data_IF_867036376580
#
_entry.id   IF_867036376580
#
_cell.length_a   1.000
_cell.length_b   1.000
_cell.length_c   1.000
_cell.angle_alpha   90.00
_cell.angle_beta   90.00
_cell.angle_gamma   90.00
#
_symmetry.space_group_name_H-M   'P 1'
#
loop_
_entity.id
_entity.type
_entity.pdbx_description
1 polymer ?
#
# COMPACT_ATOMS: atom_id res chain seq x y z
N UNK A 1 -2.44 13.99 22.29
CA UNK A 1 -3.66 13.83 21.87
C UNK A 1 -3.72 13.52 20.29
N UNK A 2 -4.19 12.74 20.60
CA UNK A 2 -4.45 11.81 18.94
C UNK A 2 -4.72 12.72 18.45
N UNK A 3 -4.82 13.49 17.23
CA UNK A 3 -5.41 13.81 15.92
C UNK A 3 -6.43 12.73 15.90
N UNK A 4 -7.80 12.87 15.49
CA UNK A 4 -8.57 12.47 15.21
C UNK A 4 -8.45 12.16 13.84
N UNK A 5 -7.82 11.01 13.10
CA UNK A 5 -7.53 10.55 11.75
C UNK A 5 -8.12 10.99 10.55
N UNK A 6 -8.02 12.01 9.89
CA UNK A 6 -9.14 12.24 9.01
C UNK A 6 -9.80 11.13 8.34
N UNK A 7 -11.00 11.04 8.63
CA UNK A 7 -11.28 9.50 8.07
C UNK A 7 -11.34 9.75 6.50
N UNK A 8 -11.46 10.92 5.71
CA UNK A 8 -10.96 10.83 4.06
C UNK A 8 -10.23 11.73 3.75
N UNK A 9 -8.33 11.17 3.81
CA UNK A 9 -7.71 12.21 3.63
C UNK A 9 -8.17 13.09 2.18
N UNK A 10 -7.29 14.14 2.00
CA UNK A 10 -7.59 14.85 0.16
C UNK A 10 -6.84 13.63 -0.29
N UNK A 11 -7.32 13.67 -1.16
CA UNK A 11 -6.70 12.87 -2.91
C UNK A 11 -4.99 13.16 -2.67
N UNK A 12 -4.90 14.62 -2.68
CA UNK A 12 -3.40 15.20 -3.09
C UNK A 12 -2.71 14.46 -1.99
N UNK A 13 -2.78 13.50 -0.47
CA UNK A 13 -1.93 13.20 0.70
C UNK A 13 -2.11 11.62 -0.03
N UNK A 14 -2.32 11.68 -1.05
CA UNK A 14 -1.53 9.69 -1.12
C UNK A 14 -0.18 10.20 -2.55
N UNK A 15 0.54 8.98 -2.21
CA UNK A 15 1.55 8.60 -3.61
C UNK A 15 0.57 8.23 -4.31
N UNK A 16 0.93 8.09 -5.87
CA UNK A 16 0.04 7.65 -6.97
C UNK A 16 1.63 6.92 -7.43
N UNK A 17 0.87 5.16 -7.63
CA UNK A 17 1.76 4.30 -8.30
C UNK A 17 1.02 3.90 -9.36
N UNK A 18 2.16 4.02 -10.46
CA UNK A 18 1.38 2.73 -11.42
C UNK A 18 2.12 2.12 -12.69
N UNK A 19 1.57 0.88 -13.43
CA UNK A 19 2.27 0.41 -14.18
C UNK A 19 1.65 0.39 -15.65
N UNK A 20 1.28 1.22 -15.75
CA UNK A 20 0.56 2.24 -17.41
C UNK A 20 -0.91 1.37 -17.30
N UNK A 21 -0.85 0.00 -16.76
CA UNK A 21 -2.36 -0.03 -17.35
C UNK A 21 -3.53 -0.52 -16.03
N UNK A 22 -3.11 -0.23 -15.00
CA UNK A 22 -3.41 -0.20 -13.66
C UNK A 22 -2.56 1.25 -12.70
N UNK A 23 -3.73 1.47 -11.25
CA UNK A 23 -2.48 2.59 -10.46
C UNK A 23 -3.28 1.66 -8.79
N UNK A 24 -1.80 1.95 -7.90
CA UNK A 24 -2.23 2.44 -6.48
C UNK A 24 -2.28 3.69 -6.24
N UNK A 25 -3.24 3.29 -4.93
CA UNK A 25 -2.64 5.10 -4.33
C UNK A 25 -2.22 4.52 -2.58
N UNK A 26 -0.93 5.29 -2.02
CA UNK A 26 -0.44 5.07 -0.83
C UNK A 26 -0.85 6.03 -0.02
N UNK A 27 -1.31 5.52 0.97
CA UNK A 27 -1.53 7.12 2.04
C UNK A 27 -0.43 7.21 2.62
N UNK A 28 -0.57 8.49 3.46
CA UNK A 28 0.89 8.77 4.38
C UNK A 28 1.44 8.09 5.09
N UNK A 29 0.35 7.41 6.05
CA UNK A 29 0.95 6.29 6.82
C UNK A 29 1.31 4.89 6.23
N UNK A 30 1.68 5.29 4.95
CA UNK A 30 1.75 3.49 4.57
C UNK A 30 1.01 2.56 3.85
N UNK A 31 -0.47 2.93 4.11
CA UNK A 31 -1.46 1.98 3.26
C UNK A 31 -1.59 2.04 1.79
N UNK A 32 -1.53 1.12 1.26
CA UNK A 32 -2.45 1.03 0.17
C UNK A 32 -3.50 1.06 0.15
N UNK A 33 -4.46 2.02 0.04
CA UNK A 33 -6.05 2.13 0.24
C UNK A 33 -7.01 2.38 -1.18
N UNK A 34 -6.32 1.94 -2.03
CA UNK A 34 -6.93 1.76 -3.48
C UNK A 34 -6.09 1.06 -4.32
N UNK A 35 -6.40 0.16 -5.15
CA UNK A 35 -5.93 -0.95 -6.05
C UNK A 35 -7.28 -1.68 -7.17
N UNK A 36 -7.32 -1.41 -8.07
CA UNK A 36 -7.57 -2.39 -9.39
C UNK A 36 -6.87 -3.36 -9.77
N UNK A 37 -7.26 -4.11 -9.94
CA UNK A 37 -6.66 -5.40 -10.93
C UNK A 37 -7.32 -6.32 -11.83
N UNK A 38 -7.07 -6.65 -12.97
CA UNK A 38 -6.00 -6.57 -13.65
C UNK A 38 -5.38 -4.59 -14.57
N UNK A 39 -6.85 -4.25 -14.67
CA UNK A 39 -7.06 -2.43 -15.02
C UNK A 39 -7.72 -1.46 -14.01
N UNK A 40 -7.72 -0.46 -14.65
CA UNK A 40 -8.07 0.49 -14.22
C UNK A 40 -9.29 0.31 -13.50
N UNK A 41 -10.53 0.04 -14.64
CA UNK A 41 -11.52 -0.26 -14.90
C UNK A 41 -12.50 -1.44 -13.85
N UNK A 42 -11.71 -2.71 -13.17
CA UNK A 42 -11.55 -3.69 -12.54
C UNK A 42 -12.17 -3.70 -11.47
N UNK A 43 -12.86 -4.23 -10.70
CA UNK A 43 -12.96 -4.61 -9.50
C UNK A 43 -12.04 -4.21 -8.71
N UNK A 44 -12.09 -3.58 -7.46
CA UNK A 44 -11.17 -3.50 -6.28
C UNK A 44 -10.79 -4.04 -5.77
N UNK A 45 -9.22 -4.62 -5.58
CA UNK A 45 -8.63 -5.68 -4.27
C UNK A 45 -8.19 -4.73 -3.53
N UNK A 46 -8.43 -3.31 -3.22
CA UNK A 46 -8.61 -2.32 -2.01
C UNK A 46 -8.71 -1.17 -2.07
N UNK A 47 -9.59 -0.83 -1.56
CA UNK A 47 -11.15 0.33 -1.62
C UNK A 47 -11.28 1.28 -0.31
N UNK A 48 -10.40 0.96 0.83
CA UNK A 48 -10.18 1.94 2.10
C UNK A 48 -10.36 3.34 1.48
N UNK A 49 -10.18 3.85 0.05
CA UNK A 49 -10.31 5.15 -0.16
C UNK A 49 -11.96 5.52 -0.05
N UNK A 50 -12.51 4.40 -0.18
CA UNK A 50 -13.89 4.53 -0.20
C UNK A 50 -14.57 4.46 1.07
N UNK A 51 -14.66 3.64 1.29
CA UNK A 51 -14.83 2.63 2.63
C UNK A 51 -13.75 2.22 3.95
N UNK A 52 -13.07 2.93 4.81
CA UNK A 52 -12.15 2.18 5.61
C UNK A 52 -12.58 1.37 6.30
N UNK A 53 -13.46 0.88 6.52
CA UNK A 53 -13.79 -0.40 7.72
C UNK A 53 -14.15 -1.16 6.64
N UNK A 54 -14.76 -0.92 5.19
CA UNK A 54 -15.10 -2.20 4.66
C UNK A 54 -14.14 -2.16 3.18
N UNK A 55 -13.79 -1.21 2.81
CA UNK A 55 -12.94 -1.44 1.49
C UNK A 55 -11.29 -1.67 1.22
N UNK A 56 -11.05 -2.49 2.59
CA UNK A 56 -9.93 -3.18 2.93
C UNK A 56 -8.31 -2.44 2.56
N UNK A 57 -7.36 -2.52 2.70
CA UNK A 57 -5.80 -2.51 2.52
C UNK A 57 -4.65 -3.13 2.74
N UNK A 58 -3.40 -2.46 2.41
CA UNK A 58 -2.35 -3.14 2.34
C UNK A 58 -1.71 -2.24 3.17
N UNK A 59 -1.69 -2.19 4.08
CA UNK A 59 -0.43 -1.56 5.46
C UNK A 59 0.58 -2.04 5.82
N UNK A 60 2.03 -0.71 5.45
CA UNK A 60 2.89 -1.28 6.52
C UNK A 60 3.68 -0.06 7.23
N UNK A 61 3.73 -0.27 8.82
CA UNK A 61 4.00 0.76 9.30
C UNK A 61 4.83 0.54 10.26
N UNK A 62 5.64 1.18 11.38
CA UNK A 62 6.25 0.82 12.69
C UNK A 62 4.97 0.14 13.47
N UNK A 63 4.95 -0.84 14.24
CA UNK A 63 5.04 -1.50 15.19
C UNK A 63 4.78 -0.93 16.73
N UNK A 64 5.75 0.48 16.93
CA UNK A 64 5.54 1.18 17.72
C UNK A 64 5.05 2.51 17.52
N UNK A 65 4.15 3.08 18.59
CA UNK A 65 3.56 4.93 18.21
C UNK A 65 4.59 5.65 18.53
N UNK A 66 3.82 6.96 17.89
CA UNK A 66 4.56 8.06 17.95
C UNK A 66 5.75 8.41 17.20
N UNK A 67 5.89 7.52 16.16
CA UNK A 67 7.00 7.96 14.81
C UNK A 67 6.04 9.47 13.55
N UNK A 68 7.19 9.92 13.20
CA UNK A 68 7.12 10.90 11.95
C UNK A 68 6.83 10.17 10.27
N UNK A 69 6.12 10.83 9.75
CA UNK A 69 5.97 10.17 8.32
C UNK A 69 6.28 11.11 7.48
N UNK A 70 7.12 10.75 6.42
CA UNK A 70 7.66 11.50 5.44
C UNK A 70 7.21 10.99 4.30
N UNK A 71 6.88 11.15 2.78
CA UNK A 71 6.24 10.66 1.79
C UNK A 71 7.19 11.09 0.65
N UNK A 72 7.80 10.55 -0.42
CA UNK A 72 8.62 11.64 -1.36
C UNK A 72 8.73 10.40 -2.26
N UNK A 73 9.04 11.02 -3.70
CA UNK A 73 9.62 10.07 -4.84
C UNK A 73 10.91 10.27 -5.38
N UNK A 74 11.41 8.81 -5.23
CA UNK A 74 12.66 8.91 -5.94
C UNK A 74 13.10 9.69 -6.71
N UNK A 75 14.68 11.02 -7.01
CA UNK A 75 14.02 11.59 -8.00
C UNK A 75 14.08 10.89 -9.65
N UNK A 76 13.47 11.44 -10.34
CA UNK A 76 13.11 10.96 -11.43
C UNK A 76 12.81 9.45 -12.15
N UNK A 77 11.84 9.40 -10.94
CA UNK A 77 11.62 7.91 -10.96
C UNK A 77 9.49 7.76 -10.05
N UNK A 78 8.98 6.94 -10.69
CA UNK A 78 7.50 6.46 -10.20
C UNK A 78 7.95 5.63 -9.34
N UNK A 79 9.22 5.80 -7.99
CA UNK A 79 9.75 4.85 -7.11
C UNK A 79 8.78 5.83 -5.93
N UNK A 80 8.02 5.43 -5.06
CA UNK A 80 7.54 5.83 -4.01
C UNK A 80 8.73 5.37 -2.77
N UNK A 81 8.78 6.86 -1.18
CA UNK A 81 9.30 6.27 -0.71
C UNK A 81 8.48 7.07 0.80
N UNK A 82 8.05 5.77 1.39
CA UNK A 82 7.38 6.19 2.83
C UNK A 82 8.56 6.07 3.66
N UNK A 83 8.83 7.23 4.24
CA UNK A 83 9.77 7.27 5.35
C UNK A 83 9.00 7.38 6.83
N UNK A 84 9.71 6.20 7.69
CA UNK A 84 8.93 6.72 9.36
C UNK A 84 10.39 6.78 10.01
N UNK A 85 10.35 8.00 10.84
CA UNK A 85 11.21 7.92 11.93
C UNK A 85 10.56 7.88 13.09
N UNK A 86 11.13 7.48 14.09
CA UNK A 86 11.34 6.69 15.93
C UNK A 86 12.46 6.90 16.13
N UNK A 87 12.36 7.14 17.49
CA UNK A 87 13.40 7.41 18.46
C UNK A 87 14.86 6.57 18.17
N UNK A 88 14.02 5.28 17.57
CA UNK A 88 15.48 4.06 17.42
C UNK A 88 15.31 4.02 16.51
N UNK A 89 15.13 4.58 15.45
CA UNK A 89 15.75 4.60 13.97
C UNK A 89 14.69 5.46 12.87
N UNK A 90 15.44 4.91 11.88
CA UNK A 90 14.43 4.99 10.62
C UNK A 90 14.24 4.18 9.69
N UNK A 91 13.21 3.90 9.17
CA UNK A 91 12.71 2.91 8.20
C UNK A 91 12.25 3.56 7.01
N UNK A 92 11.77 2.69 6.03
CA UNK A 92 11.23 3.22 5.00
C UNK A 92 10.47 1.49 4.23
N UNK A 93 9.41 2.27 3.78
CA UNK A 93 8.49 1.38 2.78
C UNK A 93 9.09 2.00 1.50
N UNK A 94 9.49 1.08 0.02
CA UNK A 94 9.92 1.66 -1.14
C UNK A 94 8.64 1.21 -2.01
N UNK A 95 7.61 1.87 -2.30
CA UNK A 95 6.80 0.84 -3.29
C UNK A 95 7.05 1.65 -4.80
N UNK A 96 6.77 0.25 -5.79
CA UNK A 96 6.70 0.66 -6.75
C UNK A 96 5.86 -0.38 -7.67
N UNK A 97 5.18 -0.09 -8.84
CA UNK A 97 4.77 -0.82 -9.70
C UNK A 97 5.64 -1.13 -10.94
N UNK A 98 6.71 -2.08 -11.21
CA UNK A 98 7.23 -2.28 -12.25
C UNK A 98 6.18 -2.46 -13.62
N UNK A 99 6.71 -1.71 -15.04
CA UNK A 99 6.22 -0.96 -16.47
C UNK A 99 5.57 -3.01 -16.98
N UNK A 100 4.66 -3.08 -16.90
CA UNK A 100 3.91 -4.47 -17.39
C UNK A 100 4.46 -4.71 -19.16
N UNK A 101 4.63 -3.98 -19.62
CA UNK A 101 5.69 -3.60 -21.36
C UNK A 101 4.58 -3.18 -21.77
N UNK A 102 4.45 -3.41 -22.70
CA UNK A 102 3.58 -2.72 -24.22
C UNK A 102 2.49 -3.29 -24.87
N UNK A 103 2.67 -4.72 -24.00
CA UNK A 103 1.73 -5.93 -24.09
C UNK A 103 0.34 -6.10 -23.03
N UNK A 104 -0.41 -6.24 -23.53
CA UNK A 104 -1.51 -6.33 -22.40
C UNK A 104 -1.16 -7.53 -21.64
N UNK A 105 -1.28 -7.46 -20.49
CA UNK A 105 -0.79 -8.88 -19.51
C UNK A 105 -1.87 -8.52 -17.77
N UNK A 106 -2.02 -9.60 -17.80
CA UNK A 106 -2.89 -9.87 -16.35
C UNK A 106 -2.07 -10.28 -15.46
N UNK A 107 -0.51 -10.26 -15.58
CA UNK A 107 0.28 -10.43 -14.49
C UNK A 107 1.28 -9.00 -14.05
N UNK A 108 0.10 -8.49 -13.11
CA UNK A 108 0.47 -7.15 -12.42
C UNK A 108 1.31 -7.27 -11.18
N UNK A 109 2.28 -6.44 -10.73
CA UNK A 109 3.02 -6.14 -9.22
C UNK A 109 2.97 -5.12 -9.02
N UNK A 110 2.41 -5.00 -7.58
CA UNK A 110 2.80 -4.29 -6.76
C UNK A 110 4.37 -4.38 -5.66
N UNK A 111 5.49 -3.86 -5.79
CA UNK A 111 6.85 -4.26 -4.99
C UNK A 111 6.41 -3.28 -4.24
N UNK A 112 6.83 -3.63 -2.37
CA UNK A 112 6.41 -3.07 -1.92
C UNK A 112 8.21 -3.54 -0.20
N UNK A 113 8.98 -2.91 -0.59
CA UNK A 113 10.33 -3.08 0.10
C UNK A 113 11.03 -2.38 1.35
N UNK A 114 10.85 -3.44 2.28
CA UNK A 114 11.55 -2.81 3.50
C UNK A 114 12.61 -2.54 4.04
N UNK A 115 12.94 -1.74 4.48
CA UNK A 115 14.80 -1.00 4.35
C UNK A 115 14.44 -0.16 5.85
N UNK A 116 15.83 -0.24 6.52
CA UNK A 116 16.00 0.10 7.92
C UNK A 116 17.49 0.66 6.74
N UNK A 117 17.28 2.26 7.17
CA UNK A 117 18.14 3.15 6.97
C UNK A 117 18.97 3.15 8.35
N UNK A 118 18.84 3.36 9.58
CA UNK A 118 19.25 3.59 10.15
C UNK A 118 18.85 3.17 11.62
N UNK A 119 19.83 2.77 12.93
CA UNK A 119 19.07 1.79 14.07
C UNK A 119 18.49 0.60 13.68
N UNK A 120 17.48 0.71 14.69
CA UNK A 120 16.40 -0.68 14.11
C UNK A 120 14.78 -0.08 14.33
N UNK A 121 14.18 -0.91 13.35
CA UNK A 121 12.94 -0.81 13.25
C UNK A 121 12.23 -1.97 13.11
N UNK A 122 11.04 -2.47 13.94
CA UNK A 122 9.93 -3.11 13.48
C UNK A 122 8.84 -2.86 12.77
N UNK A 123 8.58 -3.69 11.81
CA UNK A 123 7.01 -3.25 11.03
C UNK A 123 5.84 -4.20 11.14
N UNK A 124 4.87 -3.39 11.38
CA UNK A 124 3.55 -3.99 11.10
C UNK A 124 3.08 -4.57 9.84
N UNK A 125 2.92 -5.55 9.78
CA UNK A 125 1.99 -5.84 8.17
C UNK A 125 1.03 -5.94 8.02
N UNK A 126 0.02 -5.70 7.55
CA UNK A 126 -1.33 -6.08 7.43
C UNK A 126 -1.81 -5.90 6.18
N UNK A 127 -2.13 -7.15 5.70
CA UNK A 127 -2.87 -7.33 4.52
C UNK A 127 -4.53 -7.93 4.29
N UNK A 128 -5.70 -6.60 3.91
CA UNK A 128 -6.82 -7.21 4.17
C UNK A 128 -7.20 -6.89 2.70
N UNK A 129 -7.20 -7.68 2.04
CA UNK A 129 -8.07 -7.80 0.90
C UNK A 129 -9.83 -7.65 0.88
N UNK A 130 -10.46 -6.67 -0.26
CA UNK A 130 -11.73 -6.61 -0.20
C UNK A 130 -11.95 -7.12 -1.47
N UNK A 131 -12.63 -8.21 -1.99
CA UNK A 131 -12.35 -7.90 -3.65
C UNK A 131 -13.86 -7.32 -3.92
N UNK A 132 -14.05 -6.87 -5.39
CA UNK A 132 -15.07 -6.33 -5.74
C UNK A 132 -15.78 -5.63 -4.56
N UNK A 133 -14.95 -4.12 -4.20
CA UNK A 133 -15.87 -3.42 -3.37
C UNK A 133 -16.35 -3.94 -1.92
N UNK A 134 -15.50 -5.44 -1.71
CA UNK A 134 -15.70 -5.94 -0.61
C UNK A 134 -17.05 -6.65 -0.71
N UNK A 135 -17.63 -6.81 -1.92
CA UNK A 135 -19.04 -7.88 -2.41
C UNK A 135 -18.57 -9.19 -2.71
N UNK A 136 -17.66 -9.21 -2.61
CA UNK A 136 -17.04 -10.88 -2.81
C UNK A 136 -16.36 -11.38 -1.66
N UNK A 137 -16.56 -12.25 -0.80
CA UNK A 137 -16.28 -13.72 -0.26
C UNK A 137 -14.44 -13.86 -0.93
N UNK A 138 -13.58 -14.10 -0.10
CA UNK A 138 -12.61 -14.69 -0.78
C UNK A 138 -12.03 -16.01 0.59
N UNK A 139 -11.12 -17.19 0.17
CA UNK A 139 -10.49 -18.04 0.91
C UNK A 139 -9.01 -16.76 0.91
N UNK A 140 -8.49 -17.25 2.70
CA UNK A 140 -7.05 -16.72 2.53
C UNK A 140 -5.96 -18.60 2.90
N UNK A 141 -5.04 -18.38 2.13
CA UNK A 141 -4.31 -19.39 2.24
C UNK A 141 -2.93 -19.02 2.82
N UNK A 142 -2.45 -19.47 3.91
CA UNK A 142 -0.92 -19.00 4.62
C UNK A 142 -0.18 -19.96 3.79
N UNK A 143 1.43 -19.60 2.92
CA UNK A 143 1.87 -20.38 2.61
C UNK A 143 3.20 -20.11 3.21
N UNK A 144 4.42 -21.23 3.18
CA UNK A 144 5.39 -20.74 3.93
C UNK A 144 6.13 -19.43 2.90
N UNK A 145 6.17 -18.68 1.84
CA UNK A 145 6.30 -18.16 1.41
C UNK A 145 5.40 -16.27 1.21
N UNK A 146 4.41 -16.84 1.62
CA UNK A 146 3.29 -15.47 2.01
C UNK A 146 1.53 -16.24 2.17
N UNK A 147 0.83 -15.34 1.57
CA UNK A 147 -0.65 -15.57 1.56
C UNK A 147 -1.34 -15.61 -0.21
N UNK A 148 -2.19 -16.26 -0.11
CA UNK A 148 -2.79 -16.41 -1.14
C UNK A 148 -4.11 -16.22 -0.59
N UNK A 149 -4.76 -15.40 -1.43
CA UNK A 149 -6.36 -15.25 -1.77
C UNK A 149 -7.16 -15.38 -2.91
N UNK A 150 -8.06 -15.97 -3.01
CA UNK A 150 -8.85 -16.66 -3.93
C UNK A 150 -10.44 -16.19 -3.80
N UNK A 151 -11.06 -15.54 -4.86
CA UNK A 151 -12.44 -15.33 -4.68
C UNK A 151 -13.03 -16.80 -5.40
#
# INVERSE_FOLDING_TARGET
MSAAKDRFPPIGSYGFLSDCHTSALVSYDGAVEWLCLPRFDSPSVFGALLDDERGGHFRVRPAQDGYTTKQMYHPDTAVLITRFLTEGGVGEVVDFMPPAGDVATDNHRLVRMLRCVRGAMTFEVDIAPRFDYGRCAHRTEITEHGAVFTT
#
